data_IF_937295525156
#
_entry.id   IF_937295525156
#
_cell.length_a   1.000
_cell.length_b   1.000
_cell.length_c   1.000
_cell.angle_alpha   90.00
_cell.angle_beta   90.00
_cell.angle_gamma   90.00
#
_symmetry.space_group_name_H-M   'P 1'
#
loop_
_entity.id
_entity.type
_entity.pdbx_description
1 polymer ?
#
# COMPACT_ATOMS: atom_id res chain seq x y z
N UNK A 1 -28.16 5.64 0.60
CA UNK A 1 -27.76 6.69 0.76
C UNK A 1 -26.67 7.20 0.58
N UNK A 2 -25.87 7.78 -0.15
CA UNK A 2 -24.30 8.40 -0.47
C UNK A 2 -24.27 9.49 1.18
N UNK A 3 -23.45 9.41 1.61
CA UNK A 3 -23.11 10.14 2.94
C UNK A 3 -23.19 11.54 2.59
N UNK A 4 -24.03 12.10 2.68
CA UNK A 4 -24.49 13.77 2.66
C UNK A 4 -22.58 14.92 2.67
N UNK A 5 -21.55 14.12 3.40
CA UNK A 5 -20.35 15.15 2.91
C UNK A 5 -19.85 13.70 2.67
N UNK A 6 -18.71 13.80 1.90
CA UNK A 6 -17.49 13.42 1.43
C UNK A 6 -15.79 13.64 2.35
N UNK A 7 -15.61 15.00 2.96
CA UNK A 7 -15.18 14.98 4.12
C UNK A 7 -14.81 15.47 5.33
N UNK A 8 -14.69 15.20 6.30
CA UNK A 8 -14.55 15.83 7.82
C UNK A 8 -13.18 16.27 7.88
N UNK A 9 -13.28 17.95 8.17
CA UNK A 9 -12.46 19.01 8.19
C UNK A 9 -12.58 19.21 9.98
N UNK A 10 -11.52 20.15 10.28
CA UNK A 10 -11.56 20.66 11.50
C UNK A 10 -10.87 21.87 11.67
N UNK A 11 -11.61 23.27 11.76
CA UNK A 11 -10.97 24.64 11.70
C UNK A 11 -10.17 24.90 12.92
N UNK A 12 -9.52 25.13 13.09
CA UNK A 12 -8.56 25.79 14.66
C UNK A 12 -8.14 26.94 14.62
N UNK A 13 -8.91 28.11 14.93
CA UNK A 13 -8.16 29.17 14.93
C UNK A 13 -9.03 30.25 15.58
N UNK A 14 -8.56 31.39 16.26
CA UNK A 14 -9.55 32.39 16.73
C UNK A 14 -10.38 33.27 16.13
N UNK A 15 -11.88 33.35 16.23
CA UNK A 15 -12.87 33.59 14.65
C UNK A 15 -13.87 34.29 15.49
N UNK A 16 -13.67 36.23 15.41
CA UNK A 16 -15.31 36.84 16.05
C UNK A 16 -15.41 37.28 14.06
N UNK A 17 -16.72 36.56 13.70
CA UNK A 17 -17.88 37.32 12.88
C UNK A 17 -17.19 37.18 11.74
N UNK A 18 -18.36 37.06 10.57
CA UNK A 18 -18.39 36.46 8.98
C UNK A 18 -17.87 35.75 8.34
N UNK A 19 -16.58 34.72 9.26
CA UNK A 19 -15.92 33.96 8.53
C UNK A 19 -15.84 32.51 7.85
N UNK A 20 -16.86 32.29 9.19
CA UNK A 20 -17.68 30.98 9.16
C UNK A 20 -18.54 30.36 7.98
N UNK A 21 -19.00 31.54 8.07
CA UNK A 21 -20.38 31.32 6.82
C UNK A 21 -19.48 31.12 5.25
N UNK A 22 -18.48 32.14 5.62
CA UNK A 22 -18.09 32.27 3.81
C UNK A 22 -17.09 30.33 3.82
N UNK A 23 -16.80 29.75 4.57
CA UNK A 23 -16.13 28.47 4.65
C UNK A 23 -17.22 27.59 4.48
N UNK A 24 -18.75 27.73 5.55
CA UNK A 24 -19.45 26.46 5.29
C UNK A 24 -20.11 26.47 4.32
N UNK A 25 -20.55 27.68 3.49
CA UNK A 25 -20.83 27.79 1.69
C UNK A 25 -20.05 26.63 1.17
N UNK A 26 -18.58 27.19 0.81
CA UNK A 26 -17.59 26.71 -0.14
C UNK A 26 -17.29 25.91 0.36
N UNK A 27 -17.59 24.86 1.70
CA UNK A 27 -17.43 23.72 2.05
C UNK A 27 -18.87 22.33 1.70
N UNK A 28 -19.84 23.43 1.74
CA UNK A 28 -21.03 22.47 1.13
C UNK A 28 -20.97 22.01 -0.55
N UNK A 29 -20.67 23.38 -1.02
CA UNK A 29 -20.38 23.08 -2.77
C UNK A 29 -19.17 21.61 -2.58
N UNK A 30 -18.29 21.92 -2.18
CA UNK A 30 -17.05 21.13 -1.92
C UNK A 30 -17.66 19.61 -1.21
N UNK A 31 -18.42 19.52 -0.64
CA UNK A 31 -19.17 18.40 0.17
C UNK A 31 -18.25 17.79 1.21
N UNK A 32 -17.66 19.17 1.88
CA UNK A 32 -17.07 18.79 2.67
C UNK A 32 -18.02 19.58 4.42
N UNK A 33 -17.47 18.69 5.43
CA UNK A 33 -18.11 18.66 7.08
C UNK A 33 -16.89 19.77 7.23
N UNK A 34 -17.02 21.14 7.45
CA UNK A 34 -16.17 21.77 8.58
C UNK A 34 -16.69 21.95 10.60
N UNK A 35 -15.77 21.54 11.46
CA UNK A 35 -15.70 21.69 12.69
C UNK A 35 -15.28 22.92 12.99
N UNK A 36 -15.66 23.86 13.45
CA UNK A 36 -15.17 25.10 14.03
C UNK A 36 -14.87 25.34 15.37
N UNK A 37 -13.08 25.57 15.79
CA UNK A 37 -12.84 25.69 16.65
C UNK A 37 -12.36 27.09 17.56
N UNK A 38 -12.99 27.88 18.08
CA UNK A 38 -12.35 29.15 18.08
C UNK A 38 -11.45 29.57 19.34
N UNK A 39 -10.15 28.64 18.83
CA UNK A 39 -9.09 28.61 19.76
C UNK A 39 -7.81 29.13 19.56
N UNK A 40 -6.88 29.24 20.28
CA UNK A 40 -5.50 30.12 20.32
C UNK A 40 -4.63 29.32 21.00
N UNK A 41 -3.23 29.20 21.25
CA UNK A 41 -2.13 28.96 21.46
C UNK A 41 -2.30 27.66 22.55
N UNK A 42 -2.27 27.60 23.74
CA UNK A 42 -2.50 26.33 24.46
C UNK A 42 -3.71 25.31 24.56
N UNK A 43 -4.94 26.27 23.96
CA UNK A 43 -6.32 25.43 23.80
C UNK A 43 -6.02 24.73 22.62
N UNK A 44 -5.79 25.45 21.75
CA UNK A 44 -5.56 24.58 20.15
C UNK A 44 -4.75 23.49 20.34
N UNK A 45 -3.05 23.46 21.17
CA UNK A 45 -2.46 22.50 21.71
C UNK A 45 -3.54 20.85 22.06
N UNK A 46 -4.25 21.28 22.93
CA UNK A 46 -4.94 20.93 23.37
C UNK A 46 -6.08 19.67 22.67
N UNK A 47 -7.02 21.03 21.76
CA UNK A 47 -7.63 20.08 20.69
C UNK A 47 -6.60 19.48 19.53
N UNK A 48 -5.70 19.99 19.02
CA UNK A 48 -5.06 19.08 18.01
C UNK A 48 -4.88 17.22 18.45
N UNK A 49 -4.36 17.65 19.43
CA UNK A 49 -4.18 16.31 20.24
C UNK A 49 -4.84 15.48 20.45
N UNK A 50 -6.23 15.90 20.34
CA UNK A 50 -7.58 14.84 20.68
C UNK A 50 -8.03 14.68 19.02
N UNK A 51 -7.45 15.00 18.41
CA UNK A 51 -8.07 14.87 17.12
C UNK A 51 -7.88 13.28 16.71
N UNK A 52 -8.79 12.84 16.02
CA UNK A 52 -8.88 11.29 15.46
C UNK A 52 -8.53 11.26 14.15
N UNK A 53 -7.93 10.44 13.45
CA UNK A 53 -8.31 10.04 12.21
C UNK A 53 -9.36 9.75 11.50
N UNK A 54 -9.80 9.06 12.36
CA UNK A 54 -11.31 8.40 11.89
C UNK A 54 -12.52 9.73 11.75
N UNK A 55 -12.01 10.63 12.61
CA UNK A 55 -12.88 12.07 12.95
C UNK A 55 -12.68 13.06 11.70
N UNK A 56 -11.77 13.30 11.78
CA UNK A 56 -11.10 14.45 11.18
C UNK A 56 -10.22 13.77 10.16
N UNK A 57 -10.53 14.30 8.77
CA UNK A 57 -9.54 14.31 7.38
C UNK A 57 -8.25 15.29 7.48
N UNK A 58 -8.74 16.80 7.94
CA UNK A 58 -7.72 17.41 7.71
C UNK A 58 -8.35 18.60 8.38
N UNK A 59 -7.12 19.20 9.04
CA UNK A 59 -7.08 20.58 9.83
C UNK A 59 -6.62 21.58 8.99
N UNK A 60 -7.51 22.98 9.42
CA UNK A 60 -7.12 23.73 8.90
C UNK A 60 -7.04 24.93 10.18
N UNK A 61 -6.22 26.01 9.46
CA UNK A 61 -5.25 26.81 10.27
C UNK A 61 -4.92 27.93 9.96
N UNK A 62 -4.38 29.10 11.19
CA UNK A 62 -4.10 30.23 10.47
C UNK A 62 -2.87 31.01 10.84
N UNK A 63 -2.12 31.70 10.95
CA UNK A 63 -1.26 32.54 11.22
C UNK A 63 -0.18 31.64 12.54
N UNK A 64 0.22 31.80 13.63
CA UNK A 64 0.70 31.24 15.02
C UNK A 64 0.55 29.61 15.01
N UNK A 65 -1.24 29.72 14.83
CA UNK A 65 -1.68 28.53 15.61
C UNK A 65 -1.84 27.65 14.30
N UNK A 66 -0.96 28.07 13.32
CA UNK A 66 -0.72 26.31 12.13
C UNK A 66 0.67 25.68 12.76
N UNK A 67 1.46 26.71 13.19
CA UNK A 67 3.01 25.88 13.79
C UNK A 67 2.56 25.04 14.86
N UNK A 68 2.00 25.77 16.13
CA UNK A 68 1.34 24.98 16.96
C UNK A 68 0.32 23.35 16.93
N UNK A 69 -0.17 23.77 15.90
CA UNK A 69 -0.86 22.61 15.57
C UNK A 69 -0.44 21.68 14.61
N UNK A 70 0.34 21.93 13.34
CA UNK A 70 1.04 20.77 13.24
C UNK A 70 2.03 19.83 13.92
N UNK A 71 2.46 20.61 14.89
CA UNK A 71 3.76 19.70 15.79
C UNK A 71 2.99 19.21 17.25
N UNK A 72 1.48 19.24 17.24
CA UNK A 72 0.95 18.22 18.19
C UNK A 72 0.08 18.10 17.46
N UNK A 73 -1.00 17.59 15.95
CA UNK A 73 -1.96 17.04 15.35
C UNK A 73 -1.15 15.64 14.63
N UNK A 74 -1.94 14.47 14.62
CA UNK A 74 -1.04 13.14 13.99
C UNK A 74 -2.43 13.32 12.63
N UNK A 75 -2.99 14.24 12.40
CA UNK A 75 -3.78 14.75 11.14
C UNK A 75 -3.06 15.60 10.20
N UNK A 76 -3.33 16.31 8.95
CA UNK A 76 -2.24 16.77 8.28
C UNK A 76 -3.14 18.43 8.65
N UNK A 77 -2.15 19.70 8.66
CA UNK A 77 -2.61 20.92 9.07
C UNK A 77 -2.50 21.54 7.39
N UNK A 78 -2.99 21.81 6.89
CA UNK A 78 -3.44 22.99 5.86
C UNK A 78 -3.51 24.08 6.52
N UNK A 79 -2.60 25.29 6.23
CA UNK A 79 -3.08 26.92 6.36
C UNK A 79 -3.92 27.55 5.82
N UNK A 80 -4.07 28.30 6.42
CA UNK A 80 -5.32 29.54 5.80
C UNK A 80 -4.09 30.44 5.39
N UNK A 81 -3.52 30.92 3.89
CA UNK A 81 -2.93 31.35 3.31
C UNK A 81 -3.35 32.98 3.48
N UNK A 82 -2.19 33.97 3.68
CA UNK A 82 -3.05 35.45 2.96
C UNK A 82 -1.81 35.73 1.84
N UNK A 83 -2.93 36.20 0.48
CA UNK A 83 -2.50 36.82 -0.35
C UNK A 83 -2.08 38.20 -0.41
N UNK A 84 -1.70 38.45 -1.33
CA UNK A 84 -1.56 40.05 -1.36
C UNK A 84 -2.70 40.26 -2.31
N UNK A 85 -3.84 39.45 -2.91
CA UNK A 85 -5.05 39.99 -3.43
C UNK A 85 -5.98 40.31 -2.23
N UNK A 86 -5.69 39.42 -1.16
CA UNK A 86 -6.86 39.48 -0.04
C UNK A 86 -6.19 41.24 0.29
N UNK A 87 -5.32 41.46 0.36
CA UNK A 87 -5.09 43.12 1.38
C UNK A 87 -5.38 43.66 -0.02
N UNK A 88 -5.24 43.83 -1.62
CA UNK A 88 -5.51 44.52 -2.49
C UNK A 88 -7.36 44.95 -1.74
N UNK A 89 -7.99 43.50 -1.75
CA UNK A 89 -8.95 43.68 -1.83
C UNK A 89 -9.56 44.97 -0.76
N UNK A 90 -9.01 44.19 0.44
CA UNK A 90 -9.26 44.33 1.86
C UNK A 90 -9.35 46.40 1.91
N UNK A 91 -8.18 47.08 0.98
CA UNK A 91 -7.83 47.87 1.27
C UNK A 91 -7.98 49.25 -0.16
N UNK A 92 -8.63 48.35 -1.32
CA UNK A 92 -9.66 49.07 -2.13
C UNK A 92 -10.06 50.32 -1.69
N UNK A 93 -10.90 50.06 -0.46
CA UNK A 93 -12.25 51.02 -0.39
C UNK A 93 -11.39 52.13 0.17
N UNK A 94 -10.25 51.81 0.47
CA UNK A 94 -9.33 53.46 1.30
C UNK A 94 -8.70 53.95 0.17
N UNK A 95 -8.56 53.31 -1.15
CA UNK A 95 -7.65 54.17 -2.21
C UNK A 95 -7.81 55.52 -2.28
N UNK A 96 -6.99 56.41 -2.29
CA UNK A 96 -7.29 57.79 -2.69
C UNK A 96 -7.50 58.35 -1.20
N UNK A 97 -7.97 57.79 -0.55
CA UNK A 97 -8.27 58.77 0.73
C UNK A 97 -6.87 58.14 1.90
N UNK A 98 -5.95 57.00 2.01
CA UNK A 98 -5.37 56.42 2.96
C UNK A 98 -4.00 56.65 1.97
N UNK A 99 -2.56 57.06 2.42
CA UNK A 99 -1.11 57.33 1.82
C UNK A 99 -0.30 55.78 2.44
N UNK A 100 -0.46 55.90 4.10
CA UNK A 100 0.49 55.74 4.57
C UNK A 100 -0.03 54.33 5.87
N UNK A 101 0.06 53.04 5.21
CA UNK A 101 -0.40 51.83 6.23
C UNK A 101 0.62 51.06 6.77
N UNK A 102 0.44 50.56 8.22
CA UNK A 102 1.27 49.66 9.12
C UNK A 102 0.41 47.99 8.46
N UNK A 103 1.25 47.43 7.81
CA UNK A 103 0.61 46.25 8.05
C UNK A 103 1.74 45.03 8.76
N UNK A 104 0.92 44.73 9.81
CA UNK A 104 1.73 43.64 10.36
C UNK A 104 0.97 42.47 10.22
N UNK A 105 2.44 41.50 10.19
CA UNK A 105 2.28 40.08 9.84
C UNK A 105 3.24 39.06 10.45
N UNK A 106 2.32 38.13 10.36
CA UNK A 106 3.42 37.10 11.22
C UNK A 106 4.78 36.38 10.51
N UNK A 107 5.45 36.23 10.89
CA UNK A 107 6.67 35.30 10.58
C UNK A 107 7.46 35.80 9.07
N UNK A 108 6.52 35.74 7.98
CA UNK A 108 7.08 35.75 7.04
C UNK A 108 6.76 37.34 5.79
N UNK A 109 7.65 38.00 5.00
CA UNK A 109 7.17 38.77 4.09
C UNK A 109 5.81 38.62 3.34
N UNK A 110 5.05 39.24 2.93
CA UNK A 110 4.19 39.32 1.57
C UNK A 110 4.46 39.47 0.71
N UNK A 111 4.36 37.90 -0.19
CA UNK A 111 4.56 38.60 -1.92
C UNK A 111 3.85 39.00 -2.56
N UNK A 112 4.83 40.03 -3.08
CA UNK A 112 3.59 40.74 -4.38
C UNK A 112 2.91 42.40 -3.59
N UNK A 113 3.72 43.21 -2.08
CA UNK A 113 3.17 43.53 -1.71
C UNK A 113 3.52 44.79 -2.50
N UNK A 114 4.33 45.16 -3.16
CA UNK A 114 4.62 46.59 -3.78
C UNK A 114 3.72 46.43 -4.94
N UNK A 115 2.88 45.58 -5.66
CA UNK A 115 2.01 45.21 -7.23
C UNK A 115 0.76 46.14 -5.98
N UNK A 116 0.63 45.72 -5.23
CA UNK A 116 -1.07 46.38 -3.70
C UNK A 116 -0.05 47.61 -3.77
N UNK A 117 1.06 48.42 -3.41
CA UNK A 117 1.15 49.27 -3.04
C UNK A 117 1.05 50.44 -4.73
N UNK A 118 1.70 49.80 -5.61
CA UNK A 118 1.44 50.96 -7.01
C UNK A 118 0.19 50.61 -6.84
N UNK A 119 -0.95 49.88 -7.04
CA UNK A 119 -2.18 49.79 -7.87
C UNK A 119 -2.99 51.01 -6.58
N UNK A 120 -2.87 50.62 -5.42
CA UNK A 120 -3.54 51.17 -4.77
C UNK A 120 -2.89 52.55 -4.64
N UNK A 121 -2.22 53.09 -4.72
CA UNK A 121 -0.86 54.28 -4.41
C UNK A 121 -1.03 54.43 -3.25
N UNK A 122 -0.79 53.97 -2.61
CA UNK A 122 -0.52 53.42 -0.90
C UNK A 122 1.16 52.98 -0.64
N UNK A 123 1.87 53.75 0.23
CA UNK A 123 2.71 53.34 1.00
C UNK A 123 2.35 52.35 2.00
N UNK A 124 2.65 51.16 1.63
CA UNK A 124 2.41 49.78 2.49
C UNK A 124 3.82 49.64 3.40
N UNK A 125 3.97 49.90 4.71
CA UNK A 125 5.38 49.66 5.73
C UNK A 125 4.83 47.88 6.07
N UNK A 126 5.71 47.13 5.81
CA UNK A 126 5.47 45.79 6.60
C UNK A 126 6.36 45.89 7.96
N UNK A 127 5.38 45.18 8.79
CA UNK A 127 6.33 44.54 9.92
C UNK A 127 5.74 43.33 10.38
N UNK A 128 6.81 42.80 10.67
CA UNK A 128 6.99 41.81 10.77
C UNK A 128 7.38 41.08 12.07
N UNK A 129 6.63 39.82 12.69
CA UNK A 129 6.88 39.40 14.07
C UNK A 129 6.79 37.69 14.06
N UNK A 130 8.08 37.10 14.99
CA UNK A 130 7.33 35.97 15.09
C UNK A 130 6.82 35.58 16.85
N UNK A 131 6.90 36.48 17.79
CA UNK A 131 5.85 36.44 19.23
C UNK A 131 5.53 37.75 19.72
N UNK A 132 4.45 37.35 21.11
CA UNK A 132 3.58 37.91 21.27
C UNK A 132 4.50 39.24 21.53
N UNK A 133 5.71 39.16 22.35
CA UNK A 133 6.55 39.92 22.84
C UNK A 133 7.33 41.31 21.56
N UNK A 134 7.69 40.43 20.82
CA UNK A 134 8.20 41.03 19.59
C UNK A 134 7.31 42.24 18.51
N UNK A 135 6.23 41.54 18.29
CA UNK A 135 4.77 42.17 18.01
C UNK A 135 4.23 43.29 18.79
N UNK A 136 4.31 43.35 19.82
CA UNK A 136 4.45 44.22 21.17
C UNK A 136 5.07 45.50 20.97
N UNK A 137 6.80 44.90 20.67
CA UNK A 137 7.46 46.09 20.68
C UNK A 137 7.48 47.02 19.50
N UNK A 138 6.83 46.06 18.41
CA UNK A 138 7.38 46.89 17.13
C UNK A 138 5.85 47.79 16.92
N UNK A 139 4.83 47.69 17.69
CA UNK A 139 3.91 48.51 17.72
C UNK A 139 3.76 49.62 18.72
N UNK A 140 4.96 49.70 19.60
CA UNK A 140 5.40 51.24 20.58
C UNK A 140 6.48 51.85 19.99
N UNK A 141 6.88 51.04 18.83
CA UNK A 141 8.22 51.71 17.64
C UNK A 141 7.23 52.18 17.12
N UNK A 142 5.72 52.55 16.41
CA UNK A 142 5.55 53.38 15.23
C UNK A 142 5.19 54.41 16.15
N UNK A 143 5.12 55.46 15.44
CA UNK A 143 4.85 56.45 15.74
C UNK A 143 3.43 57.44 15.07
N UNK A 144 2.03 57.30 15.64
CA UNK A 144 0.78 57.19 15.25
C UNK A 144 0.63 58.60 14.71
N UNK A 145 1.58 59.72 13.83
CA UNK A 145 1.30 60.78 12.85
C UNK A 145 2.08 60.26 12.05
N UNK A 146 2.78 58.85 11.54
CA UNK A 146 2.84 58.43 10.27
C UNK A 146 2.24 57.22 10.27
N UNK A 147 1.10 57.16 10.57
CA UNK A 147 0.61 55.71 10.21
C UNK A 147 -1.03 56.17 10.04
N UNK A 148 -1.76 56.28 8.66
CA UNK A 148 -3.16 56.46 8.96
C UNK A 148 -4.27 55.30 8.84
N UNK A 149 -3.42 54.30 8.44
CA UNK A 149 -4.16 52.97 8.99
C UNK A 149 -3.05 51.77 8.83
N UNK A 150 -3.86 51.40 10.67
CA UNK A 150 -2.66 50.07 10.81
C UNK A 150 -3.60 48.61 10.38
N UNK A 151 -3.60 48.39 9.56
CA UNK A 151 -3.67 46.71 8.81
C UNK A 151 -3.58 45.32 9.83
N UNK A 152 -3.82 44.17 9.96
CA UNK A 152 -3.47 43.10 10.10
C UNK A 152 -4.31 42.17 10.18
N UNK A 153 -3.76 40.65 10.22
CA UNK A 153 -4.28 39.28 10.28
C UNK A 153 -4.46 38.87 11.78
N UNK A 154 -5.25 39.15 12.30
CA UNK A 154 -5.70 38.81 14.33
C UNK A 154 -5.99 40.06 14.99
N UNK A 155 -6.94 39.27 15.71
CA UNK A 155 -8.01 40.25 16.75
C UNK A 155 -7.15 40.47 17.72
N UNK A 156 -5.88 39.83 18.21
CA UNK A 156 -4.99 40.08 19.48
C UNK A 156 -4.50 41.82 18.63
N UNK A 157 -3.53 41.75 17.64
CA UNK A 157 -2.53 42.10 17.06
C UNK A 157 -3.77 44.14 17.00
N UNK A 158 -4.94 43.60 16.67
CA UNK A 158 -5.84 45.13 15.90
C UNK A 158 -6.44 45.58 17.26
N UNK A 159 -6.60 44.58 18.36
CA UNK A 159 -6.98 45.56 19.84
C UNK A 159 -5.84 46.24 20.43
N UNK A 160 -4.92 45.70 20.58
CA UNK A 160 -3.61 46.64 20.84
C UNK A 160 -3.20 47.39 20.24
N UNK A 161 -3.28 47.61 18.70
CA UNK A 161 -3.29 48.77 17.77
C UNK A 161 -4.35 49.90 18.17
N UNK A 162 -5.71 49.42 18.04
CA UNK A 162 -6.91 49.99 18.46
C UNK A 162 -6.17 51.02 19.84
N UNK A 163 -6.45 50.57 21.03
CA UNK A 163 -5.93 50.43 22.08
C UNK A 163 -4.61 51.79 22.64
N UNK A 164 -3.59 51.83 21.54
CA UNK A 164 -2.98 52.38 20.80
C UNK A 164 -2.99 53.54 20.24
N UNK A 165 -4.20 53.71 19.61
CA UNK A 165 -4.98 55.08 19.28
C UNK A 165 -4.55 55.15 17.75
N UNK A 166 -4.16 53.91 17.48
CA UNK A 166 -4.26 53.58 15.58
C UNK A 166 -5.53 53.65 14.91
N UNK A 167 -6.34 54.31 13.73
CA UNK A 167 -7.32 53.63 12.89
C UNK A 167 -6.94 52.12 12.56
N UNK A 168 -7.60 50.89 12.81
CA UNK A 168 -7.53 49.67 12.88
C UNK A 168 -8.44 49.05 11.83
N UNK A 169 -7.68 48.17 10.80
CA UNK A 169 -8.79 47.39 9.64
C UNK A 169 -8.08 45.98 10.19
N UNK A 170 -9.04 45.04 10.64
CA UNK A 170 -8.68 43.49 10.40
C UNK A 170 -9.55 43.25 9.51
N UNK A 171 -7.87 42.05 8.86
CA UNK A 171 -8.42 41.84 7.92
C UNK A 171 -8.93 40.19 7.97
N UNK A 172 -10.05 40.36 7.44
CA UNK A 172 -11.07 39.05 7.38
C UNK A 172 -10.45 37.97 6.01
N UNK A 173 -10.43 36.85 6.11
CA UNK A 173 -10.18 35.97 5.25
C UNK A 173 -11.16 36.11 4.04
N UNK A 174 -11.07 36.44 2.82
CA UNK A 174 -12.04 36.07 1.54
C UNK A 174 -13.03 34.75 0.92
N UNK A 175 -13.27 35.14 0.07
CA UNK A 175 -13.88 33.83 -0.40
C UNK A 175 -13.25 33.12 -1.19
N UNK A 176 -12.26 33.60 -2.36
CA UNK A 176 -11.39 33.18 -2.93
C UNK A 176 -10.25 32.50 -2.30
N UNK A 177 -9.55 32.90 -0.80
CA UNK A 177 -8.92 32.71 0.20
C UNK A 177 -9.44 31.40 0.68
N UNK A 178 -10.01 31.00 1.00
CA UNK A 178 -11.46 30.30 1.81
C UNK A 178 -11.39 28.88 0.61
N UNK A 179 -11.48 29.23 -0.38
CA UNK A 179 -12.08 28.62 -1.54
C UNK A 179 -10.62 27.88 -1.61
N UNK A 180 -9.54 28.47 -2.22
CA UNK A 180 -8.11 28.08 -2.56
C UNK A 180 -7.91 27.03 -1.38
N UNK A 181 -8.17 27.38 0.03
CA UNK A 181 -7.63 26.62 1.06
C UNK A 181 -8.21 24.96 1.27
N UNK A 182 -9.84 25.56 0.87
CA UNK A 182 -10.20 23.95 0.91
C UNK A 182 -10.28 22.82 -0.08
N UNK A 183 -10.21 23.54 -1.27
CA UNK A 183 -9.80 23.14 -2.49
C UNK A 183 -8.45 22.01 -2.30
N UNK A 184 -7.28 22.80 -1.37
CA UNK A 184 -6.14 21.87 -0.89
C UNK A 184 -5.84 21.13 -0.26
N UNK A 185 -7.47 21.43 0.71
CA UNK A 185 -7.64 20.92 1.70
C UNK A 185 -7.89 19.24 1.58
N UNK A 186 -9.28 19.68 0.54
CA UNK A 186 -9.84 18.41 -0.34
C UNK A 186 -8.66 17.26 -0.79
N UNK A 187 -8.10 18.16 -1.98
CA UNK A 187 -7.22 17.07 -2.34
C UNK A 187 -6.23 16.07 -1.18
N UNK A 188 -5.80 17.27 -0.16
CA UNK A 188 -4.91 16.34 0.90
C UNK A 188 -5.72 15.17 1.71
N UNK A 189 -6.96 15.56 1.68
CA UNK A 189 -7.65 14.26 2.31
C UNK A 189 -7.93 13.00 1.73
N UNK A 190 -8.35 13.60 -0.02
CA UNK A 190 -8.50 12.73 -0.71
C UNK A 190 -7.42 11.63 -1.19
N UNK A 191 -5.97 12.20 -1.25
CA UNK A 191 -4.70 11.14 -1.06
C UNK A 191 -5.05 10.36 0.37
N UNK A 192 -4.90 11.34 1.42
CA UNK A 192 -4.63 10.49 2.64
C UNK A 192 -5.30 9.46 2.55
N UNK A 193 -6.92 9.24 2.02
CA UNK A 193 -7.85 8.32 2.15
C UNK A 193 -7.66 7.43 0.73
N UNK A 194 -6.93 7.41 -0.16
CA UNK A 194 -6.83 6.50 -1.14
C UNK A 194 -5.92 5.83 -0.69
N UNK A 195 -4.68 6.46 0.11
CA UNK A 195 -3.76 5.70 0.47
C UNK A 195 -4.04 4.73 2.13
N UNK A 196 -4.83 5.27 2.80
CA UNK A 196 -5.94 4.59 3.97
C UNK A 196 -6.58 3.26 3.26
N UNK A 197 -7.04 3.66 2.02
CA UNK A 197 -8.13 2.24 1.23
C UNK A 197 -6.92 1.07 0.87
N UNK A 198 -6.14 2.07 0.13
CA UNK A 198 -4.85 1.10 -0.36
C UNK A 198 -4.29 0.36 0.55
N UNK A 199 -3.98 0.74 1.76
CA UNK A 199 -3.33 0.06 2.87
C UNK A 199 -4.18 -1.02 3.30
N UNK A 200 -5.58 -0.60 4.20
CA UNK A 200 -6.65 -1.61 4.47
C UNK A 200 -6.86 -2.50 3.36
N UNK A 201 -6.53 -2.40 2.20
CA UNK A 201 -6.99 -3.47 0.88
C UNK A 201 -5.58 -4.72 0.93
N UNK A 202 -4.67 -4.23 1.34
CA UNK A 202 -3.24 -4.58 0.98
C UNK A 202 -3.40 -5.33 2.23
N UNK A 203 -3.86 -5.09 3.32
CA UNK A 203 -4.39 -5.87 4.48
C UNK A 203 -4.83 -7.09 4.72
N UNK A 204 -6.23 -6.46 4.19
CA UNK A 204 -7.01 -7.88 3.80
C UNK A 204 -7.40 -8.90 2.82
N UNK A 205 -6.37 -8.59 1.64
CA UNK A 205 -5.43 -9.34 0.98
C UNK A 205 -4.64 -10.50 1.45
N UNK A 206 -3.48 -9.79 2.12
CA UNK A 206 -2.92 -10.54 2.94
C UNK A 206 -3.28 -11.56 3.97
N UNK A 207 -4.30 -10.90 4.71
CA UNK A 207 -5.26 -11.72 5.90
C UNK A 207 -6.07 -12.85 5.51
N UNK A 208 -6.22 -12.45 3.93
CA UNK A 208 -7.11 -14.06 2.89
C UNK A 208 -6.11 -14.78 2.85
N UNK A 209 -5.19 -14.47 2.72
CA UNK A 209 -3.69 -15.92 2.26
C UNK A 209 -3.38 -16.31 3.12
N UNK A 210 -4.07 -17.79 2.69
CA UNK A 210 -3.72 -19.03 3.87
C UNK A 210 -2.15 -19.70 4.05
N UNK A 211 -1.29 -18.74 3.22
CA UNK A 211 0.37 -18.77 3.43
C UNK A 211 0.84 -17.98 4.24
N UNK A 212 1.75 -18.45 5.33
CA UNK A 212 2.29 -16.93 5.99
C UNK A 212 2.97 -15.91 5.33
N UNK A 213 3.11 -14.92 5.87
CA UNK A 213 3.46 -13.90 5.14
C UNK A 213 4.64 -13.12 6.24
N UNK A 214 5.57 -13.02 6.23
CA UNK A 214 6.53 -11.92 6.87
C UNK A 214 7.33 -11.12 6.03
N UNK A 215 7.22 -9.41 6.41
CA UNK A 215 8.11 -8.77 5.79
C UNK A 215 9.82 -8.33 6.77
N UNK A 216 10.34 -8.22 6.22
CA UNK A 216 11.32 -7.26 6.55
C UNK A 216 12.30 -6.32 6.20
N UNK A 217 12.66 -5.52 6.68
CA UNK A 217 13.60 -4.19 5.93
C UNK A 217 14.71 -4.79 5.64
N UNK A 218 15.95 -3.91 4.83
CA UNK A 218 17.73 -3.66 4.99
C UNK A 218 18.04 -4.63 6.18
N UNK A 219 17.77 -4.18 7.36
CA UNK A 219 18.53 -4.46 9.02
C UNK A 219 17.78 -5.40 9.01
N UNK A 220 16.86 -6.55 8.61
CA UNK A 220 16.63 -7.52 9.25
C UNK A 220 15.73 -7.52 10.18
N UNK A 221 14.75 -6.17 10.11
CA UNK A 221 13.56 -5.85 11.71
C UNK A 221 12.36 -6.17 10.47
N UNK A 222 11.30 -6.75 11.41
CA UNK A 222 10.23 -7.31 10.80
C UNK A 222 8.94 -6.21 11.08
N UNK A 223 8.53 -5.55 9.65
CA UNK A 223 7.92 -4.58 9.62
C UNK A 223 6.12 -5.05 9.53
N UNK A 224 5.89 -6.44 8.78
CA UNK A 224 4.68 -6.89 8.66
C UNK A 224 5.22 -8.57 9.26
N UNK A 225 3.52 -8.94 9.76
CA UNK A 225 3.46 -10.39 9.57
C UNK A 225 1.68 -10.51 9.72
N UNK A 226 1.46 -11.75 8.60
CA UNK A 226 0.00 -12.07 8.43
C UNK A 226 -0.13 -13.05 9.78
N UNK A 227 -1.78 -13.33 10.42
CA UNK A 227 -1.97 -14.34 10.90
C UNK A 227 -1.94 -15.86 10.91
N UNK A 228 -1.82 -16.26 9.54
CA UNK A 228 -1.18 -17.57 9.11
C UNK A 228 0.74 -17.27 9.11
N UNK A 229 1.01 -16.06 9.25
CA UNK A 229 2.15 -16.59 9.65
C UNK A 229 2.27 -16.77 11.05
N UNK A 230 1.69 -15.63 12.20
CA UNK A 230 1.74 -15.81 13.27
C UNK A 230 1.50 -17.69 14.10
N UNK A 231 0.78 -18.03 13.10
CA UNK A 231 0.04 -19.50 13.34
C UNK A 231 1.33 -20.65 12.73
N UNK A 232 1.92 -20.67 11.72
CA UNK A 232 2.98 -21.30 11.08
C UNK A 232 4.01 -20.96 12.41
N UNK A 233 4.23 -20.27 12.37
CA UNK A 233 5.72 -19.97 13.44
C UNK A 233 5.50 -19.63 15.01
N UNK A 234 4.43 -20.21 15.43
CA UNK A 234 3.92 -20.09 16.68
C UNK A 234 4.30 -18.43 17.33
N UNK A 235 4.37 -17.38 16.78
CA UNK A 235 4.50 -16.27 17.10
C UNK A 235 3.71 -15.01 17.42
N UNK A 236 3.23 -14.24 18.44
CA UNK A 236 2.37 -13.21 18.67
C UNK A 236 2.86 -11.88 17.22
N UNK A 237 2.07 -11.02 16.48
CA UNK A 237 2.64 -9.66 16.05
C UNK A 237 3.03 -8.66 16.58
N UNK A 238 3.07 -8.67 17.62
CA UNK A 238 2.90 -7.78 18.71
C UNK A 238 4.87 -8.29 19.26
N UNK A 239 5.07 -9.16 19.27
CA UNK A 239 6.55 -9.98 19.88
C UNK A 239 7.45 -9.79 18.40
N UNK A 240 6.62 -10.05 17.05
CA UNK A 240 7.17 -9.59 15.91
C UNK A 240 7.64 -8.95 15.32
N UNK A 241 6.48 -7.93 15.36
CA UNK A 241 6.92 -6.60 14.73
C UNK A 241 7.99 -5.80 15.49
N UNK A 242 9.26 -5.14 14.58
CA UNK A 242 10.35 -4.66 15.22
C UNK A 242 11.49 -5.24 15.67
N UNK A 243 11.39 -6.24 15.82
CA UNK A 243 12.21 -7.75 16.11
C UNK A 243 12.63 -7.62 14.96
N UNK A 244 14.18 -8.67 15.19
CA UNK A 244 14.99 -9.21 14.15
C UNK A 244 14.72 -10.77 13.66
N UNK A 245 14.66 -10.63 12.21
CA UNK A 245 13.84 -11.78 11.75
C UNK A 245 14.42 -12.97 12.23
N UNK A 246 16.10 -13.23 12.46
CA UNK A 246 16.45 -14.51 13.05
C UNK A 246 15.86 -14.60 14.18
N UNK A 247 15.06 -13.75 15.08
CA UNK A 247 14.31 -14.42 16.44
C UNK A 247 12.83 -14.43 15.90
N UNK A 248 12.39 -14.28 15.27
CA UNK A 248 11.19 -14.87 14.82
C UNK A 248 11.25 -16.14 13.87
N UNK A 249 12.55 -16.33 13.08
CA UNK A 249 12.64 -17.53 12.40
C UNK A 249 14.00 -18.12 12.60
N UNK A 250 14.15 -18.72 13.88
CA UNK A 250 15.43 -19.45 13.90
C UNK A 250 16.22 -20.45 13.05
N UNK A 251 17.35 -20.65 13.09
CA UNK A 251 17.55 -21.59 12.54
C UNK A 251 17.40 -21.90 10.78
N UNK A 252 16.69 -20.44 10.27
CA UNK A 252 16.28 -20.67 8.94
C UNK A 252 17.55 -19.51 8.30
N UNK A 253 18.22 -18.75 9.43
CA UNK A 253 19.72 -17.54 8.26
C UNK A 253 20.60 -18.19 9.10
N UNK A 254 21.34 -18.04 8.20
CA UNK A 254 22.93 -18.62 8.55
C UNK A 254 23.40 -17.03 9.27
N UNK A 255 24.63 -17.14 10.19
CA UNK A 255 25.07 -15.74 10.68
C UNK A 255 25.30 -14.65 9.62
N UNK A 256 25.70 -14.86 8.09
CA UNK A 256 26.79 -14.36 7.38
C UNK A 256 25.48 -13.98 6.06
N UNK A 257 24.89 -14.29 6.14
CA UNK A 257 23.62 -14.38 4.98
C UNK A 257 22.10 -13.45 5.65
N UNK A 258 22.28 -12.29 5.73
CA UNK A 258 20.72 -11.53 5.73
C UNK A 258 20.61 -11.77 4.10
N UNK A 259 20.28 -12.45 3.65
CA UNK A 259 19.92 -12.79 2.11
C UNK A 259 19.03 -11.61 1.45
N UNK A 260 19.88 -10.90 1.18
CA UNK A 260 19.14 -9.13 0.34
C UNK A 260 19.42 -9.45 -1.06
N UNK A 261 19.67 -10.35 -1.51
CA UNK A 261 19.97 -9.61 -3.17
C UNK A 261 19.73 -11.36 -4.28
N UNK A 262 19.14 -12.32 -3.36
CA UNK A 262 18.97 -13.56 -4.43
C UNK A 262 17.73 -13.92 -3.85
N UNK A 263 16.84 -14.06 -4.77
CA UNK A 263 15.38 -14.62 -4.86
C UNK A 263 15.76 -16.70 -4.25
N UNK A 264 15.01 -16.93 -3.46
CA UNK A 264 15.32 -18.49 -2.87
C UNK A 264 13.82 -18.79 -2.21
N UNK A 265 13.83 -20.00 -3.66
CA UNK A 265 12.32 -21.10 -3.34
C UNK A 265 12.47 -22.21 -2.88
N UNK A 266 11.43 -22.51 -1.87
CA UNK A 266 11.30 -24.05 -1.98
C UNK A 266 11.93 -24.70 -0.73
N UNK A 267 12.89 -23.56 0.13
CA UNK A 267 13.88 -24.03 1.13
C UNK A 267 13.16 -24.90 2.22
N UNK A 268 13.47 -25.90 2.83
CA UNK A 268 12.54 -26.76 3.50
C UNK A 268 12.99 -26.16 5.12
N UNK A 269 12.50 -25.93 5.95
CA UNK A 269 13.03 -25.57 7.37
C UNK A 269 12.37 -26.34 8.44
N UNK A 270 12.76 -26.84 9.51
CA UNK A 270 11.90 -27.14 10.78
C UNK A 270 11.70 -25.95 11.71
N UNK A 271 11.09 -25.67 11.76
CA UNK A 271 11.03 -24.58 12.61
C UNK A 271 10.02 -25.00 13.93
N UNK A 272 10.84 -24.96 15.26
CA UNK A 272 9.57 -25.38 16.67
C UNK A 272 8.94 -26.40 16.14
N UNK A 273 9.45 -28.03 15.33
CA UNK A 273 8.69 -29.29 15.31
C UNK A 273 8.27 -28.79 13.80
N UNK A 274 7.95 -27.49 13.25
CA UNK A 274 7.04 -28.55 12.16
C UNK A 274 7.48 -27.71 11.04
N UNK A 275 7.71 -28.54 9.90
CA UNK A 275 7.95 -28.88 8.61
C UNK A 275 7.62 -27.67 7.66
N UNK A 276 8.50 -26.57 7.15
CA UNK A 276 8.36 -24.98 6.88
C UNK A 276 8.38 -24.88 5.29
N UNK A 277 8.00 -24.87 4.51
CA UNK A 277 8.65 -24.12 2.83
C UNK A 277 8.36 -22.98 3.08
N UNK A 278 10.00 -22.50 2.61
CA UNK A 278 10.25 -20.44 2.80
C UNK A 278 10.73 -20.71 1.32
N UNK A 279 9.93 -19.37 0.72
CA UNK A 279 10.39 -18.61 -0.33
C UNK A 279 10.47 -17.06 0.32
N UNK A 280 11.79 -16.65 -0.57
CA UNK A 280 12.42 -15.35 -0.36
C UNK A 280 12.49 -14.42 -1.61
N UNK A 281 11.95 -13.24 -1.71
CA UNK A 281 12.02 -12.51 -2.46
C UNK A 281 11.90 -11.28 -2.15
N UNK A 282 13.40 -10.01 -2.57
CA UNK A 282 13.61 -9.16 -2.22
C UNK A 282 13.01 -7.73 -2.84
N UNK A 283 12.80 -6.81 -2.15
CA UNK A 283 11.45 -5.65 -2.50
C UNK A 283 12.61 -4.70 -3.01
N UNK A 284 12.55 -4.37 -4.47
CA UNK A 284 13.29 -3.76 -5.30
C UNK A 284 13.23 -2.22 -5.38
N UNK A 285 13.06 -1.25 -4.82
CA UNK A 285 12.99 0.00 -5.30
C UNK A 285 14.03 1.12 -5.72
N UNK A 286 13.79 1.49 -7.23
CA UNK A 286 15.00 2.15 -7.89
C UNK A 286 16.55 1.31 -7.80
N UNK A 287 15.98 0.00 -7.37
CA UNK A 287 17.26 -0.64 -8.09
C UNK A 287 17.88 -1.17 -6.70
N UNK A 288 17.96 -0.57 -5.63
CA UNK A 288 18.19 -0.49 -4.14
C UNK A 288 17.23 -1.95 -2.99
N UNK A 289 17.72 -2.46 -2.82
CA UNK A 289 16.92 -3.38 -1.73
C UNK A 289 16.40 -2.31 -0.40
N UNK A 290 15.32 -2.55 -0.02
CA UNK A 290 14.73 -1.73 0.78
C UNK A 290 13.50 -3.22 2.06
N UNK A 291 13.95 -4.46 1.55
CA UNK A 291 13.56 -5.22 2.71
C UNK A 291 13.33 -6.59 1.47
N UNK A 292 12.76 -7.75 2.73
CA UNK A 292 12.44 -9.04 1.56
C UNK A 292 10.89 -9.13 1.98
N UNK A 293 10.36 -10.11 0.98
CA UNK A 293 9.25 -10.87 1.67
C UNK A 293 9.57 -12.11 1.49
N UNK A 294 8.84 -13.09 3.00
CA UNK A 294 8.95 -14.00 3.15
C UNK A 294 7.49 -14.84 3.02
N UNK A 295 7.65 -15.95 1.84
CA UNK A 295 6.11 -17.01 2.19
C UNK A 295 6.67 -18.24 2.54
N UNK A 296 5.30 -18.65 3.53
CA UNK A 296 5.65 -19.48 4.25
C UNK A 296 4.50 -20.57 4.70
N UNK A 297 4.89 -21.81 3.54
CA UNK A 297 3.82 -22.88 3.60
C UNK A 297 4.23 -23.76 4.47
N UNK A 298 3.22 -25.13 4.94
CA UNK A 298 3.03 -25.65 5.79
C UNK A 298 3.66 -27.11 4.90
N UNK A 299 4.87 -28.16 4.65
CA UNK A 299 4.82 -29.00 3.79
C UNK A 299 4.52 -29.98 3.70
N UNK A 300 3.16 -30.29 4.85
CA UNK A 300 2.46 -31.12 4.68
C UNK A 300 1.02 -31.40 4.04
N UNK A 301 0.67 -29.86 3.90
CA UNK A 301 -0.40 -29.23 3.10
C UNK A 301 -0.31 -30.09 1.75
N UNK A 302 0.98 -29.62 1.18
CA UNK A 302 2.04 -30.00 -0.17
C UNK A 302 1.23 -31.06 -0.50
N UNK A 303 2.00 -32.16 0.43
CA UNK A 303 1.51 -33.59 0.19
C UNK A 303 0.33 -33.89 0.29
N UNK A 304 -0.25 -33.23 1.03
CA UNK A 304 -1.64 -33.82 0.51
C UNK A 304 -2.58 -33.43 -0.44
N UNK A 305 -2.18 -31.85 -1.09
CA UNK A 305 -2.48 -31.63 -1.85
C UNK A 305 -2.24 -32.74 -3.24
N UNK A 306 -0.78 -32.83 -2.88
CA UNK A 306 -0.72 -34.22 -3.99
C UNK A 306 -1.12 -35.35 -4.19
N UNK A 307 -1.14 -35.73 -2.95
CA UNK A 307 -2.34 -36.94 -2.78
C UNK A 307 -3.43 -37.09 -2.82
N UNK A 308 -4.07 -36.34 -3.19
CA UNK A 308 -5.51 -35.79 -3.56
C UNK A 308 -5.39 -35.98 -4.97
N UNK A 309 -4.82 -34.50 -5.47
CA UNK A 309 -4.60 -34.77 -6.98
C UNK A 309 -4.26 -36.47 -7.68
N UNK A 310 -3.32 -37.06 -6.98
CA UNK A 310 -3.24 -38.50 -7.61
C UNK A 310 -4.36 -39.49 -7.13
N UNK A 311 -5.13 -39.07 -6.37
CA UNK A 311 -6.48 -40.48 -5.88
C UNK A 311 -7.39 -39.99 -7.03
N UNK A 312 -7.23 -38.03 -7.56
CA UNK A 312 -8.58 -37.84 -8.35
C UNK A 312 -7.93 -38.11 -9.86
N UNK A 313 -6.42 -38.69 -9.93
CA UNK A 313 -5.96 -38.96 -12.02
C UNK A 313 -6.59 -40.66 -11.20
N UNK A 314 -6.20 -41.67 -10.41
CA UNK A 314 -6.50 -42.84 -10.18
C UNK A 314 -8.20 -42.77 -10.51
N UNK A 315 -9.17 -42.27 -9.94
CA UNK A 315 -10.66 -42.15 -9.89
C UNK A 315 -10.91 -41.88 -11.46
N UNK A 316 -10.37 -41.24 -12.52
CA UNK A 316 -10.70 -41.02 -13.80
C UNK A 316 -10.06 -42.29 -14.70
N UNK A 317 -9.60 -43.37 -14.01
CA UNK A 317 -9.64 -44.72 -14.75
C UNK A 317 -8.45 -44.79 -15.63
N UNK A 318 -7.54 -43.83 -14.63
CA UNK A 318 -5.62 -44.11 -15.44
C UNK A 318 -4.82 -45.39 -14.86
N UNK A 319 -5.87 -46.26 -14.18
CA UNK A 319 -4.96 -47.01 -13.66
C UNK A 319 -4.87 -48.79 -14.80
N UNK A 320 -4.11 -49.34 -14.17
CA UNK A 320 -3.88 -50.93 -14.48
C UNK A 320 -5.06 -51.43 -14.31
N UNK A 321 -5.77 -52.32 -15.81
CA UNK A 321 -7.06 -53.18 -15.25
C UNK A 321 -6.41 -54.47 -15.25
N UNK A 322 -5.36 -54.75 -15.61
CA UNK A 322 -4.77 -56.41 -15.76
C UNK A 322 -3.52 -56.07 -14.83
N UNK A 323 -3.25 -56.99 -14.42
CA UNK A 323 -2.05 -58.11 -13.88
C UNK A 323 -1.71 -59.47 -14.78
N UNK A 324 -0.45 -59.98 -13.97
CA UNK A 324 0.06 -61.02 -14.92
C UNK A 324 -0.60 -62.16 -14.61
N UNK A 325 -1.13 -62.15 -13.44
CA UNK A 325 -2.64 -62.98 -12.83
C UNK A 325 -3.14 -63.37 -13.79
N UNK A 326 -4.41 -62.28 -14.70
CA UNK A 326 -4.87 -62.18 -15.49
C UNK A 326 -4.90 -63.05 -16.65
N UNK A 327 -3.66 -63.17 -17.45
CA UNK A 327 -2.99 -63.59 -18.61
C UNK A 327 -3.17 -65.12 -18.31
N UNK A 328 -4.37 -65.66 -18.65
CA UNK A 328 -4.53 -67.38 -18.63
C UNK A 328 -3.44 -67.88 -19.84
N UNK A 329 -2.86 -68.86 -19.55
CA UNK A 329 -2.26 -69.88 -20.84
C UNK A 329 -1.68 -70.57 -20.13
N UNK A 330 -1.91 -71.93 -21.13
CA UNK A 330 -0.69 -73.31 -20.98
C UNK A 330 0.27 -73.02 -21.96
N UNK A 331 1.00 -72.56 -22.61
CA UNK A 331 1.72 -72.41 -23.50
C UNK A 331 3.33 -71.86 -22.57
N UNK A 332 4.46 -72.77 -22.87
CA UNK A 332 5.49 -72.02 -22.23
C UNK A 332 6.36 -71.39 -22.65
N UNK A 333 5.48 -71.17 -24.48
CA UNK A 333 6.33 -69.42 -24.30
C UNK A 333 5.81 -68.79 -23.80
N UNK A 334 4.80 -68.68 -23.67
CA UNK A 334 4.13 -67.39 -23.10
C UNK A 334 4.32 -67.18 -21.54
N UNK A 335 4.39 -67.84 -21.05
CA UNK A 335 4.76 -68.10 -19.59
C UNK A 335 6.13 -67.54 -19.45
N UNK A 336 6.87 -67.91 -20.27
CA UNK A 336 8.34 -67.22 -20.69
C UNK A 336 8.53 -65.80 -20.63
N UNK A 337 7.05 -65.36 -21.77
CA UNK A 337 7.32 -63.93 -21.84
C UNK A 337 6.31 -63.40 -20.68
N UNK A 338 5.67 -63.84 -19.51
CA UNK A 338 5.27 -63.22 -18.36
C UNK A 338 6.77 -63.54 -17.80
N UNK A 339 7.58 -64.39 -17.47
CA UNK A 339 8.68 -64.45 -16.19
C UNK A 339 9.43 -62.87 -16.88
N UNK A 340 9.83 -63.12 -18.42
CA UNK A 340 10.80 -61.65 -18.56
C UNK A 340 9.88 -60.89 -18.50
N UNK A 341 8.50 -59.98 -18.62
CA UNK A 341 7.67 -59.26 -18.52
C UNK A 341 7.89 -58.61 -16.79
N UNK A 342 7.95 -59.60 -15.54
CA UNK A 342 8.36 -59.19 -14.38
C UNK A 342 9.56 -58.84 -14.07
N UNK A 343 10.73 -59.29 -15.02
CA UNK A 343 11.87 -59.27 -14.71
C UNK A 343 11.98 -57.48 -15.93
N UNK A 344 11.80 -57.18 -16.27
CA UNK A 344 11.88 -55.94 -17.07
C UNK A 344 10.96 -54.94 -16.01
N UNK A 345 9.70 -55.47 -15.39
CA UNK A 345 9.04 -54.26 -14.65
C UNK A 345 9.87 -53.54 -13.79
N UNK A 346 11.14 -54.13 -13.51
CA UNK A 346 11.70 -53.68 -12.37
C UNK A 346 12.57 -52.57 -12.90
N UNK A 347 12.74 -52.34 -13.58
CA UNK A 347 14.05 -51.28 -15.10
C UNK A 347 12.83 -50.27 -15.33
N UNK A 348 13.73 -49.18 -15.38
CA UNK A 348 13.05 -48.01 -16.25
C UNK A 348 13.62 -47.98 -18.37
N UNK A 349 13.75 -49.33 -18.36
CA UNK A 349 14.13 -48.94 -20.13
C UNK A 349 12.78 -49.43 -20.68
N UNK A 350 13.10 -48.75 -21.72
CA UNK A 350 12.29 -48.59 -22.98
C UNK A 350 11.24 -49.83 -23.05
N UNK A 351 10.12 -50.52 -23.19
CA UNK A 351 10.03 -51.81 -23.98
C UNK A 351 9.13 -51.16 -25.17
N UNK A 352 9.40 -51.90 -26.11
CA UNK A 352 8.60 -52.76 -27.22
C UNK A 352 7.89 -54.11 -26.74
N UNK A 353 6.73 -53.80 -27.22
CA UNK A 353 5.63 -55.13 -27.11
C UNK A 353 5.26 -55.22 -28.48
N UNK A 354 5.87 -56.07 -29.06
CA UNK A 354 5.28 -56.88 -30.63
C UNK A 354 4.24 -57.93 -30.63
N UNK A 355 3.96 -57.96 -31.62
CA UNK A 355 2.87 -59.16 -32.30
C UNK A 355 1.40 -59.03 -32.69
N UNK A 356 1.27 -59.98 -33.78
CA UNK A 356 0.14 -59.23 -34.55
C UNK A 356 -1.09 -58.77 -33.60
N UNK A 357 -2.40 -58.10 -34.13
CA UNK A 357 -3.41 -57.75 -33.63
C UNK A 357 -4.51 -59.02 -33.04
N UNK A 358 -4.75 -58.68 -32.42
CA UNK A 358 -5.74 -59.49 -31.05
C UNK A 358 -4.55 -60.37 -29.88
N UNK A 359 -3.33 -60.03 -30.21
CA UNK A 359 -2.64 -60.92 -29.23
C UNK A 359 -2.72 -61.08 -27.92
N UNK A 360 -3.09 -59.97 -27.05
CA UNK A 360 -3.10 -59.24 -26.18
C UNK A 360 -1.85 -58.21 -25.18
N UNK A 361 -1.16 -57.86 -26.26
CA UNK A 361 -0.20 -56.26 -26.29
C UNK A 361 -0.72 -55.73 -25.06
N UNK A 362 -1.61 -55.32 -25.48
CA UNK A 362 -2.23 -53.81 -23.94
C UNK A 362 -2.33 -55.31 -22.66
N UNK A 363 -2.90 -56.22 -22.51
CA UNK A 363 -2.79 -57.20 -21.47
C UNK A 363 -1.46 -57.17 -21.05
N UNK A 364 0.15 -57.31 -21.44
CA UNK A 364 1.11 -57.52 -21.59
C UNK A 364 1.87 -55.84 -21.03
N UNK A 365 1.42 -54.48 -21.17
CA UNK A 365 2.16 -53.08 -21.30
C UNK A 365 1.25 -53.07 -19.74
N UNK A 366 -0.03 -53.56 -19.68
CA UNK A 366 -0.52 -52.98 -18.18
C UNK A 366 0.08 -53.88 -17.19
N UNK A 367 -0.28 -55.13 -17.52
CA UNK A 367 0.43 -56.11 -16.49
C UNK A 367 2.08 -55.96 -15.95
N UNK A 368 3.08 -55.45 -17.07
CA UNK A 368 4.27 -54.79 -16.81
C UNK A 368 4.44 -53.37 -15.82
N UNK A 369 3.59 -52.42 -16.40
CA UNK A 369 3.29 -51.47 -15.62
C UNK A 369 2.78 -51.78 -13.96
N UNK A 370 1.79 -52.75 -13.72
CA UNK A 370 1.23 -52.79 -12.58
C UNK A 370 2.00 -53.61 -11.72
N UNK A 371 3.15 -54.48 -12.57
CA UNK A 371 4.43 -55.00 -11.58
C UNK A 371 5.89 -54.26 -10.93
N UNK A 372 5.55 -52.84 -11.87
CA UNK A 372 7.11 -52.02 -11.92
C UNK A 372 7.09 -51.19 -10.73
N UNK A 373 8.36 -50.27 -10.21
CA UNK A 373 8.40 -49.30 -9.89
C UNK A 373 7.37 -48.42 -10.08
N UNK A 374 7.05 -48.28 -10.89
CA UNK A 374 5.85 -47.13 -11.26
C UNK A 374 4.11 -47.34 -11.27
N UNK A 375 3.68 -48.98 -10.93
CA UNK A 375 2.79 -49.19 -10.41
C UNK A 375 1.74 -48.21 -9.80
N UNK A 376 2.74 -47.35 -9.16
CA UNK A 376 1.21 -46.37 -8.17
C UNK A 376 1.46 -45.09 -8.69
N UNK A 377 1.73 -44.95 -10.25
CA UNK A 377 1.88 -43.76 -10.79
C UNK A 377 0.75 -44.11 -12.07
N UNK A 378 0.04 -43.22 -12.45
CA UNK A 378 -1.14 -42.82 -13.76
C UNK A 378 -0.33 -44.33 -14.57
N UNK A 379 -1.85 -44.87 -15.43
CA UNK A 379 -1.08 -45.35 -16.31
C UNK A 379 -2.22 -45.18 -17.79
N UNK A 380 -1.32 -44.31 -18.95
CA UNK A 380 -1.99 -43.72 -19.58
C UNK A 380 -1.77 -44.39 -21.15
N UNK A 381 -3.15 -44.87 -21.57
CA UNK A 381 -2.84 -45.56 -22.88
C UNK A 381 -3.11 -44.90 -23.96
N UNK A 382 -2.16 -44.49 -24.94
CA UNK A 382 -2.15 -43.66 -26.50
C UNK A 382 -2.64 -44.49 -27.48
N UNK A 383 -3.52 -44.84 -28.00
CA UNK A 383 -3.81 -44.96 -29.77
C UNK A 383 -3.21 -44.29 -30.65
N UNK A 384 -2.06 -44.44 -30.97
CA UNK A 384 -1.25 -43.57 -31.82
C UNK A 384 -1.85 -43.80 -33.20
N UNK A 385 -2.41 -44.97 -33.73
CA UNK A 385 -3.37 -44.92 -34.72
C UNK A 385 -4.20 -44.10 -35.27
N UNK A 386 -4.85 -43.54 -34.00
CA UNK A 386 -5.89 -42.49 -34.03
C UNK A 386 -5.56 -41.19 -34.12
N UNK A 387 -4.09 -40.99 -34.40
CA UNK A 387 -3.40 -39.30 -33.97
C UNK A 387 -2.74 -39.38 -35.26
N UNK A 388 -2.48 -38.06 -36.23
CA UNK A 388 -2.03 -37.78 -37.21
C UNK A 388 -0.40 -38.05 -37.23
N UNK A 389 0.37 -38.82 -38.37
CA UNK A 389 1.81 -38.99 -37.61
C UNK A 389 2.53 -37.49 -37.15
N UNK A 390 2.13 -36.67 -38.13
CA UNK A 390 2.88 -35.20 -38.17
C UNK A 390 2.57 -34.44 -36.57
N UNK A 391 1.26 -34.59 -35.99
CA UNK A 391 1.03 -34.18 -34.98
C UNK A 391 1.52 -35.10 -33.38
N UNK A 392 1.42 -36.35 -33.97
CA UNK A 392 2.23 -37.65 -32.82
C UNK A 392 3.75 -37.02 -33.02
N UNK A 393 4.66 -36.85 -33.47
CA UNK A 393 5.37 -36.53 -33.95
C UNK A 393 5.45 -35.03 -33.26
N UNK A 394 5.13 -34.20 -33.43
CA UNK A 394 4.81 -32.82 -32.82
C UNK A 394 4.86 -32.47 -30.89
N UNK A 395 3.51 -33.24 -30.53
CA UNK A 395 3.10 -33.77 -28.95
C UNK A 395 4.14 -34.95 -28.49
N UNK A 396 5.09 -35.27 -29.02
CA UNK A 396 5.52 -36.68 -28.25
C UNK A 396 6.96 -36.29 -28.25
N UNK A 397 7.64 -35.15 -28.96
CA UNK A 397 9.14 -35.18 -29.26
C UNK A 397 9.23 -33.71 -29.58
N UNK A 398 8.17 -32.72 -29.09
CA UNK A 398 8.42 -31.75 -29.12
C UNK A 398 8.47 -31.08 -30.56
N UNK A 399 8.29 -29.56 -30.43
CA UNK A 399 7.91 -28.84 -31.78
C UNK A 399 9.77 -28.12 -32.15
N UNK A 400 10.75 -28.50 -32.81
CA UNK A 400 11.43 -27.50 -33.98
C UNK A 400 10.81 -26.89 -35.03
N UNK A 401 11.38 -26.04 -35.14
CA UNK A 401 10.64 -24.76 -36.23
C UNK A 401 11.46 -25.93 -37.62
N UNK A 402 10.70 -26.41 -38.59
CA UNK A 402 10.81 -26.76 -40.07
C UNK A 402 10.85 -28.64 -39.63
N UNK A 403 10.57 -29.21 -38.41
CA UNK A 403 10.14 -30.16 -38.51
C UNK A 403 9.32 -31.16 -39.89
N UNK A 404 8.22 -30.47 -40.26
CA UNK A 404 7.55 -30.82 -40.84
C UNK A 404 6.99 -29.86 -41.91
N UNK A 405 6.58 -30.40 -43.67
CA UNK A 405 6.57 -29.59 -44.20
C UNK A 405 4.93 -28.74 -44.01
N UNK A 406 4.55 -28.72 -42.77
CA UNK A 406 3.24 -27.97 -42.28
C UNK A 406 3.33 -26.84 -41.03
N UNK A 407 4.56 -26.98 -40.69
CA UNK A 407 4.81 -25.86 -39.71
C UNK A 407 4.53 -24.82 -39.45
N UNK A 408 3.98 -23.92 -40.47
CA UNK A 408 3.74 -22.65 -40.38
C UNK A 408 2.30 -22.18 -40.16
N UNK A 409 2.30 -22.17 -38.57
CA UNK A 409 1.25 -21.27 -38.52
C UNK A 409 1.37 -20.18 -37.21
#
# INVERSE_FOLDING_TARGET
>A
MLPQYEFQMTLIAPYKGLDARIFRQVAKDLRCRIKFMDLAFDEAIEAAKRLSPDTCDVVLSRGVTVDVVKQNSSIPVVPIDFSAWDLLQALQPYAGHVRNVAFFRYSTPLPGLSSVEKALGMRIKEHLYGSKNEMHLRLIQLDPADVELFVARGTLVCQWATAAGFPTLEIIDGEISAKRTLLEAVNVARARRSERQRTARFGAILDAIDEGIVVYDAQGKVNLITPSAESLLNCAKKEAIGEHIRTVMPGVFSPDTLAGDKVEHGRVHDIRGTTLVINRVPILFQGQNVGTVCSISDARRIYKAEAKLRNKLKSKGFTTRYSFGDIRTRSPHVRHLKELGVLYASTDANLLICGESGTGKELFAQSIHAASLRKDKPFVAVNCAAIPEGLLESELFGYEEGAFTGARR
#
